data_IF_584259989887
#
_entry.id   IF_584259989887
#
_cell.length_a   1.000
_cell.length_b   1.000
_cell.length_c   1.000
_cell.angle_alpha   90.00
_cell.angle_beta   90.00
_cell.angle_gamma   90.00
#
_symmetry.space_group_name_H-M   'P 1'
#
loop_
_entity.id
_entity.type
_entity.pdbx_description
1 polymer ?
#
# COMPACT_ATOMS: atom_id res chain seq x y z
N UNK A 1 -14.09 -11.38 -3.33
CA UNK A 1 -12.87 -11.30 -2.89
C UNK A 1 -11.83 -11.08 -4.02
N UNK A 2 -12.03 -9.67 -4.81
CA UNK A 2 -11.20 -9.22 -5.89
C UNK A 2 -10.62 -8.11 -6.52
N UNK A 3 -10.41 -7.46 -4.89
CA UNK A 3 -9.66 -6.14 -5.25
C UNK A 3 -8.01 -6.26 -5.73
N UNK A 4 -7.20 -7.21 -5.68
CA UNK A 4 -5.91 -7.55 -6.57
C UNK A 4 -5.85 -8.68 -7.79
N UNK A 5 -6.80 -9.23 -8.08
CA UNK A 5 -6.96 -10.26 -9.27
C UNK A 5 -5.85 -9.77 -9.90
N UNK A 6 -4.75 -10.28 -10.50
CA UNK A 6 -3.90 -9.91 -11.58
C UNK A 6 -2.45 -8.47 -11.21
N UNK A 7 -1.27 -9.61 -11.21
CA UNK A 7 -0.31 -8.77 -10.98
C UNK A 7 -0.37 -7.31 -11.69
N UNK A 8 -1.02 -7.22 -12.85
CA UNK A 8 -1.01 -5.90 -13.24
C UNK A 8 -1.69 -4.97 -12.61
N UNK A 9 -2.79 -5.28 -11.67
CA UNK A 9 -3.54 -4.73 -10.62
C UNK A 9 -3.06 -4.45 -9.67
N UNK A 10 -2.11 -4.97 -9.01
CA UNK A 10 -0.97 -4.88 -8.11
C UNK A 10 0.20 -3.72 -8.35
N UNK A 11 0.62 -3.55 -9.52
CA UNK A 11 1.47 -3.04 -10.10
C UNK A 11 1.32 -1.63 -10.28
N UNK A 12 -0.15 -1.59 -10.36
CA UNK A 12 -0.97 -0.31 -10.66
C UNK A 12 -0.92 0.78 -9.83
N UNK A 13 -1.30 -0.25 -8.04
CA UNK A 13 -1.35 0.32 -7.52
C UNK A 13 -0.48 0.54 -6.53
N UNK A 14 0.35 -0.29 -7.21
CA UNK A 14 2.14 0.54 -6.11
C UNK A 14 2.87 1.75 -7.12
N UNK A 15 2.44 1.90 -8.00
CA UNK A 15 2.81 2.81 -9.02
C UNK A 15 1.99 4.20 -8.26
N UNK A 16 0.62 4.14 -8.04
CA UNK A 16 -0.32 5.17 -8.14
C UNK A 16 0.74 5.46 -6.10
N UNK A 17 0.86 4.15 -5.54
CA UNK A 17 1.48 5.04 -4.11
C UNK A 17 3.06 5.62 -4.11
N UNK A 18 3.54 5.21 -5.27
CA UNK A 18 4.85 5.95 -5.43
C UNK A 18 4.67 7.01 -6.14
N UNK A 19 3.65 7.48 -7.22
CA UNK A 19 3.81 9.06 -7.41
C UNK A 19 3.37 9.48 -6.22
N UNK A 20 1.96 9.46 -5.55
CA UNK A 20 1.68 10.35 -4.24
C UNK A 20 2.45 10.35 -3.04
N UNK A 21 3.68 9.72 -3.02
CA UNK A 21 4.83 9.49 -2.07
C UNK A 21 5.73 10.61 -2.75
N UNK A 22 5.99 10.79 -3.92
CA UNK A 22 6.97 11.27 -4.45
C UNK A 22 6.45 12.71 -4.61
N UNK A 23 5.40 13.39 -4.60
CA UNK A 23 4.99 14.34 -4.75
C UNK A 23 4.57 14.94 -3.93
N UNK A 24 4.50 14.26 -2.39
CA UNK A 24 3.90 14.62 -0.53
C UNK A 24 5.66 15.02 -0.43
N UNK A 25 6.38 13.85 -0.73
CA UNK A 25 8.00 14.23 -0.83
C UNK A 25 8.56 15.29 -1.08
N UNK A 26 8.36 15.64 -2.26
CA UNK A 26 9.05 17.05 -2.57
C UNK A 26 8.31 18.05 -2.13
N UNK A 27 7.03 17.84 -1.74
CA UNK A 27 6.27 19.11 -0.94
C UNK A 27 6.82 19.23 0.45
N UNK A 28 7.42 18.11 1.38
CA UNK A 28 7.74 18.15 2.34
C UNK A 28 9.31 18.60 2.39
N UNK A 29 9.72 18.71 1.30
CA UNK A 29 11.34 18.28 1.13
C UNK A 29 12.33 17.86 1.84
N UNK A 30 11.25 16.09 2.05
CA UNK A 30 11.80 15.25 2.68
C UNK A 30 12.53 14.26 1.88
N UNK A 31 13.99 13.62 1.96
CA UNK A 31 14.73 12.67 0.62
C UNK A 31 14.82 11.49 0.76
N UNK A 32 13.91 11.22 1.75
CA UNK A 32 13.71 9.46 2.61
C UNK A 32 11.87 8.65 1.82
N UNK A 33 11.79 9.09 0.98
CA UNK A 33 10.36 8.25 0.39
C UNK A 33 10.95 6.52 0.45
N UNK A 34 11.70 5.98 1.14
CA UNK A 34 11.64 4.50 1.58
C UNK A 34 10.37 4.41 2.56
N UNK A 35 10.52 4.77 3.52
CA UNK A 35 9.87 5.18 4.71
C UNK A 35 8.47 4.87 4.45
N UNK A 36 8.22 6.30 3.67
CA UNK A 36 6.50 6.38 3.65
C UNK A 36 5.78 5.16 2.89
N UNK A 37 7.03 4.70 1.63
CA UNK A 37 6.38 3.27 0.99
C UNK A 37 5.84 2.19 1.43
N UNK A 38 7.44 1.77 2.83
CA UNK A 38 6.96 0.84 3.34
C UNK A 38 6.02 0.92 4.40
N UNK A 39 5.62 2.26 5.09
CA UNK A 39 4.57 2.64 5.63
C UNK A 39 2.95 2.42 5.24
N UNK A 40 3.17 2.70 3.75
CA UNK A 40 1.70 2.90 3.63
C UNK A 40 1.37 1.14 2.50
N UNK A 41 2.26 0.54 2.59
CA UNK A 41 2.04 -0.78 1.95
C UNK A 41 1.63 -1.68 3.37
N UNK A 42 2.49 -1.66 4.43
CA UNK A 42 2.24 -2.54 5.28
C UNK A 42 1.05 -2.15 6.04
N UNK A 43 0.55 -0.56 5.99
CA UNK A 43 -0.86 -0.47 6.01
C UNK A 43 -1.83 -1.15 5.44
N UNK A 44 -1.88 -1.05 4.05
CA UNK A 44 -2.99 -1.85 3.37
C UNK A 44 -3.02 -3.31 3.59
N UNK A 45 -1.60 -3.64 3.42
CA UNK A 45 -1.43 -5.48 3.79
C UNK A 45 -2.20 -5.87 5.26
N UNK A 46 -1.70 -4.71 6.34
CA UNK A 46 -2.23 -4.92 7.38
C UNK A 46 -3.64 -4.81 7.96
N UNK A 47 -4.59 -4.16 7.28
CA UNK A 47 -6.04 -4.24 7.30
C UNK A 47 -6.54 -4.89 6.35
N UNK A 48 -5.81 -5.29 5.48
CA UNK A 48 -6.26 -6.37 4.77
C UNK A 48 -6.19 -7.91 5.25
N UNK A 49 -5.39 -8.17 5.97
CA UNK A 49 -4.81 -9.32 6.92
C UNK A 49 -5.46 -8.94 8.39
N UNK A 50 -6.08 -8.11 8.78
CA UNK A 50 -6.61 -8.14 10.16
C UNK A 50 -6.40 -8.98 11.19
N UNK A 51 -6.99 -10.08 11.01
CA UNK A 51 -7.09 -11.13 11.68
C UNK A 51 -5.56 -12.48 11.92
N UNK A 52 -4.44 -11.80 10.63
CA UNK A 52 -3.39 -12.98 10.98
C UNK A 52 -2.15 -12.26 11.66
N UNK A 53 -1.73 -13.45 12.31
CA UNK A 53 -1.22 -13.18 13.52
C UNK A 53 0.13 -13.63 12.78
N UNK A 54 1.09 -12.29 13.36
CA UNK A 54 2.57 -12.23 13.00
C UNK A 54 3.68 -12.53 13.64
N UNK A 55 4.65 -13.28 13.66
CA UNK A 55 6.02 -13.65 14.73
C UNK A 55 6.90 -12.64 14.58
N UNK A 56 6.77 -11.41 15.27
CA UNK A 56 7.92 -10.35 15.56
C UNK A 56 9.04 -10.75 16.50
N UNK A 57 10.35 -10.82 15.74
CA UNK A 57 11.56 -11.11 16.34
C UNK A 57 11.53 -12.59 16.92
N UNK A 58 10.82 -13.85 16.14
CA UNK A 58 10.50 -14.86 16.59
C UNK A 58 10.09 -14.89 18.00
N UNK A 59 9.82 -13.93 18.67
CA UNK A 59 9.23 -14.31 20.01
C UNK A 59 7.99 -13.52 20.41
N UNK A 60 7.14 -12.66 19.66
CA UNK A 60 6.07 -11.68 19.91
C UNK A 60 5.06 -11.88 18.99
N UNK A 61 3.93 -11.79 19.52
CA UNK A 61 3.26 -11.85 18.39
C UNK A 61 1.92 -11.12 18.29
N UNK A 62 1.90 -10.44 17.02
CA UNK A 62 1.42 -9.25 16.65
C UNK A 62 0.46 -9.50 15.48
N UNK A 63 -0.90 -8.35 16.01
CA UNK A 63 -1.73 -9.17 14.45
C UNK A 63 -1.14 -8.06 13.45
N UNK A 64 -1.68 -8.31 12.13
CA UNK A 64 -1.52 -7.66 11.34
C UNK A 64 -1.66 -5.84 10.87
N UNK A 65 -2.88 -6.30 11.64
CA UNK A 65 -2.90 -4.22 12.08
C UNK A 65 -2.45 -3.81 12.66
N UNK A 66 -2.22 -4.00 13.57
CA UNK A 66 -1.17 -3.52 14.43
C UNK A 66 0.41 -3.52 13.58
N UNK A 67 0.55 -3.85 12.80
CA UNK A 67 2.11 -3.52 12.34
C UNK A 67 2.69 -2.55 12.03
N UNK A 68 1.61 -1.46 11.52
CA UNK A 68 2.26 -0.01 11.39
C UNK A 68 2.06 0.90 12.55
N UNK A 69 1.44 0.48 13.96
CA UNK A 69 1.75 1.03 15.10
C UNK A 69 2.65 0.22 15.46
N UNK A 70 3.60 -0.69 15.64
CA UNK A 70 4.68 -1.28 15.99
C UNK A 70 5.46 -0.73 15.43
N UNK A 71 5.53 -0.73 13.82
CA UNK A 71 6.54 -0.51 13.11
C UNK A 71 7.13 1.59 13.64
N UNK A 72 5.81 2.40 14.08
CA UNK A 72 5.86 3.71 14.52
C UNK A 72 6.47 3.51 15.71
N UNK A 73 6.56 2.82 17.20
CA UNK A 73 6.87 2.50 18.26
C UNK A 73 8.25 2.49 18.09
N UNK A 74 8.73 1.20 17.04
CA UNK A 74 10.40 1.27 16.65
C UNK A 74 10.77 1.97 16.43
N UNK A 75 10.52 3.34 15.65
CA UNK A 75 11.04 4.69 14.96
C UNK A 75 11.44 5.47 15.67
N UNK A 76 10.22 5.22 16.80
CA UNK A 76 9.84 6.15 18.35
C UNK A 76 11.44 5.92 19.23
N UNK A 77 11.72 4.90 19.38
CA UNK A 77 12.83 4.06 20.14
C UNK A 77 14.12 4.54 19.71
N UNK A 78 14.14 4.54 18.14
CA UNK A 78 15.49 4.62 17.15
C UNK A 78 15.96 5.96 17.42
N UNK A 79 14.67 6.74 17.99
CA UNK A 79 15.37 8.45 17.95
C UNK A 79 14.91 8.70 16.62
N UNK A 80 14.45 8.43 15.88
CA UNK A 80 13.87 8.95 14.49
C UNK A 80 12.55 9.73 14.66
N UNK A 81 12.46 10.50 13.66
CA UNK A 81 11.26 11.74 13.38
C UNK A 81 10.09 10.77 13.17
N UNK A 82 8.88 11.23 13.63
CA UNK A 82 7.80 10.78 13.81
C UNK A 82 6.97 11.34 12.85
N UNK A 83 7.52 12.68 12.42
CA UNK A 83 6.78 12.96 11.61
C UNK A 83 6.30 12.75 10.14
N UNK A 84 7.46 11.48 9.88
CA UNK A 84 7.21 11.25 8.77
C UNK A 84 6.71 9.65 8.54
N UNK A 85 6.66 9.24 9.71
CA UNK A 85 5.81 8.07 10.07
C UNK A 85 4.10 8.49 10.19
N UNK A 86 3.46 9.19 10.69
CA UNK A 86 2.34 9.98 10.94
C UNK A 86 2.15 9.96 9.49
N UNK A 87 2.53 10.49 8.33
CA UNK A 87 2.47 11.03 7.04
C UNK A 87 2.22 10.13 6.34
N UNK A 88 3.14 8.85 6.91
CA UNK A 88 2.90 7.81 5.62
C UNK A 88 1.19 6.81 6.00
N UNK A 89 1.19 6.83 7.43
CA UNK A 89 0.14 6.41 7.77
C UNK A 89 -0.90 7.16 7.61
N UNK A 90 -1.31 8.70 7.26
CA UNK A 90 -2.12 9.31 6.29
C UNK A 90 -2.25 8.96 5.68
N UNK A 91 -1.33 9.25 4.21
CA UNK A 91 -1.37 8.54 3.03
C UNK A 91 -2.09 6.97 2.57
N UNK A 92 -1.55 6.37 3.77
CA UNK A 92 -2.30 5.08 3.50
C UNK A 92 -3.45 4.88 4.18
N UNK A 93 -3.93 5.76 5.08
CA UNK A 93 -5.66 5.62 5.31
C UNK A 93 -5.80 6.62 3.97
N UNK A 94 -5.74 7.46 3.51
CA UNK A 94 -6.39 8.07 2.68
C UNK A 94 -6.20 7.21 1.19
N UNK A 95 -5.23 6.33 0.89
CA UNK A 95 -5.11 5.57 -0.41
C UNK A 95 -5.91 4.40 -0.57
N UNK A 96 -6.09 3.59 1.10
CA UNK A 96 -7.03 2.79 1.35
C UNK A 96 -8.54 3.03 1.44
N UNK A 97 -9.07 5.03 2.14
CA UNK A 97 -10.21 4.81 1.89
C UNK A 97 -10.44 5.16 -0.07
N UNK A 98 -9.94 5.59 -0.47
CA UNK A 98 -10.41 5.72 -2.16
C UNK A 98 -10.45 4.20 -2.73
N UNK A 99 -9.31 3.60 -2.63
CA UNK A 99 -8.76 2.20 -3.25
C UNK A 99 -10.34 1.03 -2.44
N UNK A 100 -10.38 1.09 -1.31
CA UNK A 100 -11.38 -0.10 -0.67
C UNK A 100 -12.54 0.64 -0.40
N UNK A 101 -12.97 1.47 0.32
CA UNK A 101 -14.14 2.36 0.79
C UNK A 101 -15.11 2.65 -0.53
N UNK A 102 -14.68 3.91 -0.93
CA UNK A 102 -15.41 4.82 -2.35
C UNK A 102 -16.04 3.64 -3.10
N UNK A 103 -15.21 2.57 -3.61
CA UNK A 103 -16.18 2.14 -4.43
C UNK A 103 -16.93 1.14 -3.94
N UNK A 104 -17.31 0.64 -2.98
CA UNK A 104 -18.38 -0.24 -1.94
C UNK A 104 -19.42 1.17 -1.68
N UNK A 105 -18.93 2.41 -1.77
CA UNK A 105 -20.75 3.04 -1.55
C UNK A 105 -21.60 3.14 -2.64
N UNK A 106 -22.93 3.12 -1.98
CA UNK A 106 -23.74 2.59 -2.94
C UNK A 106 -23.69 3.97 -3.78
N UNK A 107 -23.39 4.86 -3.53
CA UNK A 107 -23.75 6.18 -4.41
C UNK A 107 -22.56 6.12 -5.59
N UNK A 108 -21.59 5.48 -5.87
CA UNK A 108 -20.80 5.33 -6.93
C UNK A 108 -20.56 3.73 -7.27
N UNK A 109 -21.53 2.76 -6.96
CA UNK A 109 -21.94 1.49 -7.39
C UNK A 109 -21.47 1.59 -9.32
N UNK A 110 -20.40 1.16 -9.38
CA UNK A 110 -19.64 1.04 -11.05
C UNK A 110 -18.34 1.83 -11.36
N UNK A 111 -17.95 2.88 -10.85
CA UNK A 111 -17.02 3.77 -10.91
C UNK A 111 -15.81 3.36 -10.50
N UNK A 112 -15.02 2.48 -11.20
CA UNK A 112 -13.73 2.09 -10.49
C UNK A 112 -12.91 3.32 -10.76
N UNK A 113 -12.66 3.97 -9.72
CA UNK A 113 -12.06 5.28 -9.79
C UNK A 113 -10.38 5.03 -9.92
N UNK A 114 -9.83 3.65 -9.70
CA UNK A 114 -8.88 3.39 -9.76
C UNK A 114 -9.00 1.97 -10.72
N UNK A 115 -9.56 2.40 -12.31
CA UNK A 115 -9.19 0.96 -12.71
C UNK A 115 -7.81 1.15 -13.65
N UNK A 116 -7.48 -0.05 -13.39
CA UNK A 116 -6.02 0.04 -14.76
C UNK A 116 -5.92 0.09 -15.52
N UNK A 117 -5.42 0.46 -15.62
CA UNK A 117 -5.21 1.33 -17.26
C UNK A 117 -4.61 -0.19 -18.32
N UNK A 118 -5.40 -0.43 -19.33
CA UNK A 118 -5.33 -1.24 -20.57
C UNK A 118 -4.20 -1.34 -20.55
N UNK A 119 -3.11 -0.60 -20.74
CA UNK A 119 -2.00 -0.82 -21.31
C UNK A 119 -0.92 -1.51 -20.30
N UNK A 120 -1.19 -1.28 -19.36
CA UNK A 120 -0.75 -1.73 -17.86
C UNK A 120 -1.17 -3.18 -18.44
N UNK A 121 -2.58 -3.76 -18.25
CA UNK A 121 -2.75 -5.09 -18.78
C UNK A 121 -2.35 -5.49 -19.88
N UNK A 122 -2.24 -5.11 -20.86
CA UNK A 122 -1.41 -5.55 -22.26
C UNK A 122 -0.17 -5.73 -21.77
N UNK A 123 0.74 -5.14 -21.15
CA UNK A 123 2.00 -5.75 -21.13
C UNK A 123 2.22 -6.79 -20.30
N UNK A 124 1.21 -7.07 -18.85
CA UNK A 124 1.47 -7.90 -18.29
C UNK A 124 1.16 -9.01 -19.09
N UNK A 125 0.10 -9.50 -19.40
CA UNK A 125 -0.35 -10.21 -20.16
C UNK A 125 0.91 -10.88 -21.85
N UNK A 126 1.55 -9.67 -22.08
CA UNK A 126 2.44 -10.20 -23.04
C UNK A 126 3.86 -10.86 -22.38
N UNK A 127 4.09 -10.45 -21.10
CA UNK A 127 4.84 -10.49 -20.27
C UNK A 127 4.76 -12.29 -19.86
N UNK A 128 3.61 -12.80 -19.00
CA UNK A 128 2.74 -13.98 -19.16
C UNK A 128 2.97 -14.79 -19.84
N UNK A 129 2.61 -14.39 -21.10
CA UNK A 129 2.82 -15.06 -22.25
C UNK A 129 3.70 -15.49 -22.60
N UNK A 130 5.13 -14.42 -22.84
CA UNK A 130 5.80 -14.78 -23.35
C UNK A 130 7.24 -16.01 -22.02
N UNK A 131 6.26 -15.81 -20.80
CA UNK A 131 7.05 -16.99 -20.16
C UNK A 131 6.40 -18.34 -20.01
N UNK A 132 5.42 -18.65 -20.55
CA UNK A 132 4.69 -19.96 -20.81
C UNK A 132 5.55 -20.73 -22.37
N UNK A 133 6.35 -19.85 -22.84
CA UNK A 133 6.53 -20.34 -23.86
C UNK A 133 8.43 -20.60 -23.61
N UNK A 134 8.84 -20.81 -22.95
CA UNK A 134 9.54 -21.16 -22.12
C UNK A 134 9.76 -22.36 -21.27
#
# INVERSE_FOLDING_TARGET
MHTFAGFANYLYYLLLNFIVITLLGLWMNEYSLTEFLIEALMYVWGRKNEQRPLLFLFFIQIQAQYMVWFLLFLNLISGKSIQSNLVGVMIGHTFYYFAFIVPNLPRFKGLQLLSTPKFLINICKYFERQNQLQ
#
